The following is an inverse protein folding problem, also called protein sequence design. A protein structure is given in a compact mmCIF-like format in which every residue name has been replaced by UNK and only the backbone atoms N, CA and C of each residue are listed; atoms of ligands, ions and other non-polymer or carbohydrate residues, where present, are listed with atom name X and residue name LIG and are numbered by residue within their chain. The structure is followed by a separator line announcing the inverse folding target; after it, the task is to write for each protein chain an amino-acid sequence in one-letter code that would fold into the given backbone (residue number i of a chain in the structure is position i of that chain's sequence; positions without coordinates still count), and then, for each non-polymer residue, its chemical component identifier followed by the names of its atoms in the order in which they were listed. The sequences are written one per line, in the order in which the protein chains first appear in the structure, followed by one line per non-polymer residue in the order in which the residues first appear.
data_IF_214197077360
#
_entry.id   IF_214197077360
#
_cell.length_a   1.000
_cell.length_b   1.000
_cell.length_c   1.000
_cell.angle_alpha   90.00
_cell.angle_beta   90.00
_cell.angle_gamma   90.00
#
_symmetry.space_group_name_H-M   'P 1'
#
loop_
_entity.id
_entity.type
_entity.pdbx_description
1 polymer ?
#
# COMPACT_ATOMS: atom_id res chain seq x y z
N UNK A 1 -13.81 15.98 -18.68
CA UNK A 1 -14.79 17.20 -18.12
C UNK A 1 -16.09 17.40 -18.70
N UNK A 2 -16.24 17.23 -19.70
CA UNK A 2 -17.47 17.47 -20.46
C UNK A 2 -18.43 16.20 -21.21
N UNK A 3 -18.10 15.43 -20.51
CA UNK A 3 -18.45 13.59 -21.04
C UNK A 3 -18.60 12.80 -19.86
N UNK A 4 -18.72 12.86 -18.53
CA UNK A 4 -18.18 12.29 -17.81
C UNK A 4 -18.78 10.63 -17.78
N UNK A 5 -19.70 10.26 -18.60
CA UNK A 5 -19.82 9.14 -18.73
C UNK A 5 -19.23 8.17 -19.62
N UNK A 6 -18.01 8.47 -20.55
CA UNK A 6 -17.19 8.00 -21.25
C UNK A 6 -15.57 8.10 -20.73
N UNK A 7 -15.69 8.64 -19.45
CA UNK A 7 -14.85 8.93 -18.62
C UNK A 7 -13.52 7.91 -17.52
N UNK A 8 -14.42 6.88 -17.62
CA UNK A 8 -13.77 5.58 -16.82
C UNK A 8 -12.83 4.59 -17.72
N UNK A 9 -11.84 4.02 -17.23
CA UNK A 9 -10.71 3.47 -17.49
C UNK A 9 -11.24 2.25 -18.90
N UNK A 10 -11.57 1.89 -18.58
CA UNK A 10 -12.32 0.85 -20.38
C UNK A 10 -12.31 2.43 -21.13
N UNK A 11 -13.19 3.20 -21.23
CA UNK A 11 -13.26 4.00 -22.57
C UNK A 11 -11.89 4.62 -23.11
N UNK A 12 -10.69 5.16 -21.70
CA UNK A 12 -10.05 5.72 -22.22
C UNK A 12 -8.96 4.29 -22.47
N UNK A 13 -8.99 3.32 -22.27
CA UNK A 13 -8.08 2.12 -22.98
C UNK A 13 -8.71 1.70 -24.47
N UNK A 14 -9.82 1.98 -24.31
CA UNK A 14 -10.45 1.75 -25.31
C UNK A 14 -10.38 2.72 -26.78
N UNK A 15 -10.40 4.18 -26.70
CA UNK A 15 -9.97 5.57 -26.70
C UNK A 15 -8.60 5.14 -27.53
N UNK A 16 -7.67 4.36 -26.60
CA UNK A 16 -5.91 5.01 -26.91
C UNK A 16 -5.66 3.84 -28.02
N UNK A 17 -6.81 2.95 -28.15
CA UNK A 17 -6.43 1.61 -29.11
C UNK A 17 -6.98 1.95 -30.71
N UNK A 18 -7.72 3.72 -30.83
CA UNK A 18 -8.06 4.28 -31.94
C UNK A 18 -7.03 4.36 -32.91
N UNK A 19 -7.34 5.08 -33.78
CA UNK A 19 -6.21 5.67 -35.35
C UNK A 19 -5.68 6.81 -34.63
N UNK A 20 -4.87 7.28 -35.21
CA UNK A 20 -4.01 8.36 -34.60
C UNK A 20 -5.05 9.25 -35.04
N UNK A 21 -5.60 9.76 -36.20
CA UNK A 21 -6.41 10.34 -37.13
C UNK A 21 -7.69 10.75 -36.21
N UNK A 22 -8.39 9.42 -35.70
CA UNK A 22 -9.59 9.57 -34.79
C UNK A 22 -9.13 10.65 -32.96
N UNK A 23 -8.17 9.79 -32.33
CA UNK A 23 -7.70 10.08 -31.54
C UNK A 23 -7.28 11.78 -31.52
N UNK A 24 -6.60 12.17 -32.90
CA UNK A 24 -6.23 13.90 -32.57
C UNK A 24 -7.64 14.63 -33.36
N UNK A 25 -8.71 13.77 -34.18
CA UNK A 25 -9.65 14.82 -34.52
C UNK A 25 -10.75 14.90 -33.46
N UNK A 26 -10.38 13.91 -32.16
CA UNK A 26 -11.23 14.50 -30.85
C UNK A 26 -10.93 14.97 -30.18
N UNK A 27 -9.72 14.91 -29.96
CA UNK A 27 -8.40 15.70 -28.68
C UNK A 27 -8.50 17.07 -29.21
N UNK A 28 -8.61 17.32 -30.27
CA UNK A 28 -8.19 19.27 -31.04
C UNK A 28 -9.48 19.52 -30.93
N UNK A 29 -10.46 19.20 -30.57
CA UNK A 29 -12.21 19.39 -30.27
C UNK A 29 -12.14 20.72 -29.23
N UNK A 30 -11.12 19.95 -28.37
CA UNK A 30 -11.21 20.56 -26.87
C UNK A 30 -9.89 22.00 -26.89
N UNK A 31 -10.41 23.33 -26.60
CA UNK A 31 -9.59 24.22 -26.60
C UNK A 31 -8.60 24.11 -25.16
N UNK A 32 -9.11 23.15 -24.22
CA UNK A 32 -7.87 23.52 -23.62
C UNK A 32 -6.43 21.94 -23.44
N UNK A 33 -7.32 21.14 -24.15
CA UNK A 33 -6.75 19.80 -24.44
C UNK A 33 -5.48 20.08 -25.60
N UNK A 34 -5.79 20.88 -26.57
CA UNK A 34 -5.28 20.84 -27.84
C UNK A 34 -3.74 21.09 -27.83
N UNK A 35 -4.05 22.58 -27.14
CA UNK A 35 -2.04 22.86 -26.73
C UNK A 35 -1.11 22.00 -26.13
N UNK A 36 -1.82 21.30 -25.31
CA UNK A 36 -1.07 20.16 -24.80
C UNK A 36 -0.57 19.11 -25.69
N UNK A 37 -1.30 18.77 -26.98
CA UNK A 37 -0.91 18.06 -27.95
C UNK A 37 0.21 18.35 -28.55
N UNK A 38 0.79 19.43 -28.85
CA UNK A 38 1.24 20.53 -29.57
C UNK A 38 2.49 19.19 -30.01
N UNK A 39 3.76 18.58 -29.37
CA UNK A 39 4.79 17.82 -29.69
C UNK A 39 4.23 16.60 -30.66
N UNK A 40 2.99 15.78 -30.18
CA UNK A 40 2.66 14.53 -30.52
C UNK A 40 1.74 14.84 -31.86
N UNK A 41 1.31 16.02 -32.26
CA UNK A 41 1.04 16.86 -33.37
C UNK A 41 1.66 17.42 -34.22
N UNK A 42 2.81 17.49 -34.23
CA UNK A 42 3.90 18.16 -34.90
C UNK A 42 4.45 16.78 -35.28
N UNK A 43 4.77 15.52 -35.20
CA UNK A 43 4.80 14.38 -35.39
C UNK A 43 3.68 13.99 -36.48
N UNK A 44 2.64 14.25 -36.13
CA UNK A 44 1.69 13.68 -36.99
C UNK A 44 1.47 14.49 -37.89
N UNK A 45 1.30 15.58 -38.05
CA UNK A 45 1.26 16.55 -38.79
C UNK A 45 2.27 16.34 -39.84
N UNK A 46 3.23 16.23 -39.83
CA UNK A 46 5.02 15.41 -40.64
C UNK A 46 4.98 14.13 -41.02
N UNK A 47 3.90 13.45 -40.52
CA UNK A 47 3.58 12.33 -40.56
C UNK A 47 5.12 11.15 -40.77
N UNK A 48 5.33 11.65 -39.40
CA UNK A 48 6.87 10.74 -38.53
C UNK A 48 6.21 10.13 -37.86
N UNK A 49 5.77 9.22 -38.13
CA UNK A 49 4.86 7.56 -37.38
C UNK A 49 5.60 7.17 -36.70
N UNK A 50 6.66 6.77 -37.10
CA UNK A 50 7.48 6.55 -36.28
C UNK A 50 8.29 7.04 -34.89
N UNK A 51 8.24 8.38 -35.04
CA UNK A 51 8.19 8.99 -33.87
C UNK A 51 7.28 8.96 -32.66
N UNK A 52 6.15 8.68 -33.53
CA UNK A 52 4.66 9.01 -33.00
C UNK A 52 4.36 7.50 -32.23
N UNK A 53 4.74 6.37 -32.70
CA UNK A 53 4.51 5.07 -32.60
C UNK A 53 5.73 5.06 -31.11
N UNK A 54 6.86 5.81 -31.30
CA UNK A 54 7.63 5.54 -29.88
C UNK A 54 6.94 6.11 -28.91
N UNK A 55 6.72 7.40 -28.92
CA UNK A 55 5.97 8.15 -28.16
C UNK A 55 4.60 7.61 -27.47
N UNK A 56 3.59 6.95 -28.58
CA UNK A 56 2.16 6.49 -27.83
C UNK A 56 2.42 4.89 -28.01
N UNK A 57 2.61 4.10 -28.75
CA UNK A 57 3.13 2.66 -28.55
C UNK A 57 3.56 2.02 -27.43
N UNK A 58 4.36 3.01 -26.84
CA UNK A 58 4.84 2.66 -25.29
C UNK A 58 4.05 2.28 -24.53
N UNK A 59 3.02 3.56 -24.14
CA UNK A 59 1.83 3.49 -23.70
C UNK A 59 0.97 2.17 -23.85
N UNK A 60 0.59 2.24 -25.61
CA UNK A 60 -0.36 0.90 -25.70
C UNK A 60 0.15 -0.23 -25.03
N UNK A 61 1.74 -0.64 -25.29
CA UNK A 61 2.17 -1.49 -24.59
C UNK A 61 1.52 -1.75 -23.53
N UNK A 62 1.68 -1.08 -22.31
CA UNK A 62 1.68 -1.24 -21.06
C UNK A 62 0.17 -1.26 -20.84
N UNK A 63 -0.45 -0.42 -21.21
CA UNK A 63 -2.12 -0.46 -21.37
C UNK A 63 -2.42 -1.39 -21.67
N UNK A 64 -2.37 -2.38 -22.81
CA UNK A 64 -3.19 -3.38 -23.62
C UNK A 64 -3.11 -4.37 -22.31
N UNK A 65 -2.57 -4.77 -22.07
CA UNK A 65 -3.18 -5.46 -21.06
C UNK A 65 -3.63 -5.86 -19.89
N UNK A 66 -4.55 -4.35 -19.68
CA UNK A 66 -5.02 -4.15 -18.69
C UNK A 66 -6.53 -4.14 -19.51
N UNK A 67 -6.40 -4.16 -20.62
CA UNK A 67 -8.16 -4.18 -21.56
C UNK A 67 -8.34 -5.53 -21.73
N UNK A 68 -9.07 -6.14 -20.74
CA UNK A 68 -9.52 -7.55 -20.39
C UNK A 68 -11.21 -7.13 -20.16
N UNK A 69 -11.71 -8.02 -20.63
CA UNK A 69 -13.52 -8.13 -20.77
C UNK A 69 -13.51 -8.19 -19.32
N UNK A 70 -12.90 -8.56 -17.94
CA UNK A 70 -12.79 -8.69 -16.84
C UNK A 70 -13.07 -7.60 -16.45
N UNK A 71 -11.79 -6.66 -16.32
CA UNK A 71 -11.13 -5.19 -16.47
C UNK A 71 -12.39 -4.15 -16.97
N UNK A 72 -12.93 -3.96 -18.25
CA UNK A 72 -13.88 -3.59 -18.30
C UNK A 72 -14.93 -3.76 -17.51
N UNK A 73 -15.55 -4.61 -16.99
CA UNK A 73 -16.64 -4.82 -16.52
C UNK A 73 -17.14 -4.36 -14.81
N UNK A 74 -15.33 -4.25 -14.66
CA UNK A 74 -15.49 -4.02 -12.78
C UNK A 74 -14.88 -2.71 -12.95
N UNK A 75 -14.73 -2.13 -13.79
CA UNK A 75 -14.21 -0.58 -14.02
C UNK A 75 -14.59 0.36 -14.98
N UNK A 76 -16.20 -0.08 -15.49
CA UNK A 76 -17.27 0.48 -15.96
C UNK A 76 -17.79 1.41 -15.51
N UNK A 77 -18.82 2.72 -15.67
CA UNK A 77 -19.44 2.93 -14.89
C UNK A 77 -20.87 2.32 -15.12
N UNK A 78 -20.99 1.27 -15.37
CA UNK A 78 -22.28 0.54 -15.73
C UNK A 78 -22.90 -0.19 -14.40
N UNK A 79 -23.65 0.40 -13.18
CA UNK A 79 -23.52 -0.23 -12.07
C UNK A 79 -24.19 0.63 -10.79
N UNK A 80 -24.13 -0.20 -9.96
CA UNK A 80 -23.90 0.64 -8.28
C UNK A 80 -22.12 1.26 -8.25
N UNK A 81 -22.04 2.46 -8.21
CA UNK A 81 -20.34 2.71 -8.50
C UNK A 81 -20.18 2.34 -6.92
N UNK A 82 -18.98 1.93 -6.50
CA UNK A 82 -18.61 1.75 -4.97
C UNK A 82 -17.35 3.05 -4.86
N UNK A 83 -18.04 3.68 -4.20
CA UNK A 83 -17.19 5.31 -4.18
C UNK A 83 -15.86 4.94 -2.95
N UNK A 84 -15.00 5.03 -3.54
CA UNK A 84 -13.17 4.63 -2.62
C UNK A 84 -13.10 5.10 -1.49
N UNK A 85 -14.04 6.24 -1.03
CA UNK A 85 -14.18 7.15 -0.05
C UNK A 85 -14.83 6.04 1.00
N UNK A 86 -13.94 5.23 1.73
CA UNK A 86 -14.78 4.30 2.73
C UNK A 86 -14.46 5.15 3.92
N UNK A 87 -13.68 5.72 4.69
CA UNK A 87 -13.84 7.15 5.38
C UNK A 87 -15.00 7.84 5.51
N UNK A 88 -16.00 7.75 4.82
CA UNK A 88 -17.48 8.71 4.86
C UNK A 88 -18.49 8.24 5.94
N UNK A 89 -18.56 9.13 6.87
CA UNK A 89 -19.31 8.48 8.24
C UNK A 89 -20.97 8.31 7.86
N UNK A 90 -21.09 8.58 6.27
CA UNK A 90 -22.90 8.58 5.80
C UNK A 90 -22.77 7.30 5.23
N UNK A 91 -21.77 6.53 4.95
CA UNK A 91 -21.34 4.96 4.03
C UNK A 91 -20.13 4.85 4.44
N UNK A 92 -19.82 4.56 5.47
CA UNK A 92 -18.72 3.61 5.97
C UNK A 92 -18.89 2.27 5.50
N UNK A 93 -17.38 2.12 4.84
CA UNK A 93 -17.24 0.60 4.00
C UNK A 93 -15.90 -0.01 4.41
N UNK A 94 -16.37 -1.32 3.97
CA UNK A 94 -15.02 -2.46 3.94
C UNK A 94 -14.44 -2.50 2.45
N UNK A 95 -13.44 -2.67 2.03
CA UNK A 95 -12.87 -2.88 0.75
C UNK A 95 -11.72 -4.24 1.13
N UNK A 96 -12.14 -5.33 0.31
CA UNK A 96 -11.39 -6.12 0.56
C UNK A 96 -10.34 -6.14 -1.04
N UNK A 97 -9.33 -6.25 -1.09
CA UNK A 97 -8.41 -6.51 -2.36
C UNK A 97 -7.80 -7.85 -2.56
N UNK A 98 -7.83 -8.42 -3.57
CA UNK A 98 -6.97 -10.15 -3.65
C UNK A 98 -5.81 -9.96 -4.79
N UNK A 99 -5.02 -10.34 -4.77
CA UNK A 99 -4.34 -10.75 -5.64
C UNK A 99 -4.13 -12.34 -6.23
N UNK A 100 -4.13 -12.12 -7.40
CA UNK A 100 -3.66 -13.78 -7.86
C UNK A 100 -2.79 -13.99 -8.51
N UNK A 101 -1.91 -15.00 -8.11
CA UNK A 101 -0.57 -15.07 -8.56
C UNK A 101 -0.07 -15.45 -10.10
N UNK A 102 -1.29 -16.16 -10.49
CA UNK A 102 -1.41 -16.57 -11.65
C UNK A 102 -1.45 -15.26 -12.73
N UNK A 103 -2.08 -14.13 -12.21
CA UNK A 103 -2.54 -12.87 -13.05
C UNK A 103 -1.53 -12.01 -12.47
N UNK A 104 -1.06 -11.95 -11.64
CA UNK A 104 -0.34 -11.07 -10.82
C UNK A 104 0.28 -9.59 -11.36
N UNK A 105 0.84 -9.77 -12.72
CA UNK A 105 0.81 -8.84 -14.18
C UNK A 105 -0.24 -7.55 -13.78
N UNK A 106 -1.50 -8.52 -14.25
CA UNK A 106 -2.48 -7.38 -14.55
C UNK A 106 -3.10 -7.42 -13.21
N UNK A 107 -3.64 -7.91 -12.75
CA UNK A 107 -4.43 -7.50 -11.26
C UNK A 107 -3.58 -7.05 -10.09
N UNK A 108 -2.28 -7.28 -10.22
CA UNK A 108 -1.56 -6.12 -9.47
C UNK A 108 -1.67 -4.97 -10.08
N UNK A 109 -1.34 -4.43 -10.96
CA UNK A 109 -1.63 -3.06 -11.69
C UNK A 109 -2.63 -2.60 -11.65
N UNK A 110 -3.75 -3.19 -11.26
CA UNK A 110 -5.05 -2.96 -11.09
C UNK A 110 -5.52 -2.18 -10.01
N UNK A 111 -5.08 -3.43 -9.08
CA UNK A 111 -5.32 -3.25 -7.44
C UNK A 111 -4.42 -2.13 -7.35
N UNK A 112 -2.90 -1.79 -7.92
CA UNK A 112 -1.84 -0.27 -7.46
C UNK A 112 -2.98 0.83 -8.09
N UNK A 113 -3.62 0.90 -8.98
CA UNK A 113 -4.40 1.83 -9.63
C UNK A 113 -5.40 2.43 -8.10
N UNK A 114 -6.20 1.03 -7.90
CA UNK A 114 -7.49 1.10 -6.78
C UNK A 114 -6.72 1.92 -5.33
N UNK A 115 -5.71 1.61 -5.06
CA UNK A 115 -5.16 1.60 -4.38
C UNK A 115 -4.42 3.55 -4.02
N UNK A 116 -4.35 3.48 -5.27
CA UNK A 116 -3.79 5.03 -5.37
C UNK A 116 -4.70 5.79 -5.49
N UNK A 117 -6.09 5.30 -5.75
CA UNK A 117 -7.10 6.31 -5.56
C UNK A 117 -7.43 6.07 -4.44
N UNK A 118 -7.67 5.29 -3.70
CA UNK A 118 -8.08 5.41 -2.24
C UNK A 118 -7.54 6.02 -1.05
N UNK A 119 -5.81 6.05 -1.44
CA UNK A 119 -5.18 6.98 -0.53
C UNK A 119 -5.89 8.38 -0.88
N UNK A 120 -5.84 9.02 -2.22
CA UNK A 120 -6.19 10.17 -2.28
C UNK A 120 -7.45 10.23 -1.96
N UNK A 121 -8.26 9.58 -1.94
CA UNK A 121 -9.73 9.83 -1.20
C UNK A 121 -9.84 9.57 0.50
N UNK A 122 -9.31 8.67 1.13
CA UNK A 122 -8.82 8.33 2.71
C UNK A 122 -8.49 9.85 3.02
N UNK A 123 -7.06 10.38 2.48
CA UNK A 123 -6.51 11.51 2.85
C UNK A 123 -6.89 12.67 2.63
N UNK A 124 -8.20 12.96 2.72
CA UNK A 124 -8.89 14.38 2.31
C UNK A 124 -9.99 14.21 3.09
N UNK A 125 -10.80 15.67 3.60
CA UNK A 125 -11.73 15.98 4.61
C UNK A 125 -11.46 15.56 6.09
N UNK A 126 -10.13 16.41 6.20
CA UNK A 126 -9.63 16.23 8.34
C UNK A 126 -10.80 16.29 8.96
N UNK A 127 -10.94 15.97 9.91
CA UNK A 127 -11.88 16.71 11.17
C UNK A 127 -13.37 15.28 10.86
N UNK A 128 -13.61 15.41 9.50
CA UNK A 128 -15.07 14.93 8.73
C UNK A 128 -15.00 12.88 8.86
N UNK A 129 -14.52 12.66 8.45
CA UNK A 129 -13.75 11.21 8.53
C UNK A 129 -13.90 9.97 9.58
N UNK A 130 -14.85 8.64 9.49
CA UNK A 130 -14.65 7.95 10.35
C UNK A 130 -13.09 7.52 10.20
N UNK A 131 -12.45 6.66 11.30
CA UNK A 131 -11.51 6.11 11.27
C UNK A 131 -11.40 4.93 10.49
N UNK A 132 -9.83 4.99 9.52
CA UNK A 132 -10.27 3.77 8.97
C UNK A 132 -8.43 3.03 9.05
N UNK A 133 -8.60 1.96 8.72
CA UNK A 133 -7.51 0.89 8.67
C UNK A 133 -7.11 0.14 7.32
N UNK A 134 -5.77 0.55 6.79
CA UNK A 134 -4.86 -0.02 5.65
C UNK A 134 -4.42 -1.10 5.85
N UNK A 135 -4.74 -2.38 5.73
CA UNK A 135 -4.02 -3.46 6.24
C UNK A 135 -3.26 -4.01 4.94
N UNK A 136 -2.02 -4.03 4.58
CA UNK A 136 -1.66 -4.36 3.43
C UNK A 136 -0.64 -6.10 4.12
N UNK A 137 -1.02 -7.29 3.79
CA UNK A 137 -0.44 -8.32 4.35
C UNK A 137 1.13 -8.38 3.77
N UNK A 138 0.91 -8.10 1.99
CA UNK A 138 2.61 -8.55 1.71
C UNK A 138 2.88 -7.51 0.90
N UNK A 139 3.65 -6.09 0.93
CA UNK A 139 3.44 -5.11 0.32
C UNK A 139 4.23 -5.34 -0.67
N UNK A 140 5.10 -5.65 -0.80
CA UNK A 140 6.14 -6.73 -2.05
C UNK A 140 5.57 -6.85 -3.27
N UNK A 141 4.44 -7.55 -3.24
CA UNK A 141 3.52 -7.86 -4.11
C UNK A 141 2.93 -6.71 -4.71
N UNK A 142 2.45 -5.68 -4.45
CA UNK A 142 1.83 -4.44 -4.99
C UNK A 142 2.33 -3.15 -4.85
N UNK A 143 3.05 -2.57 -6.02
CA UNK A 143 3.22 -0.99 -6.17
C UNK A 143 2.07 -0.14 -5.65
N UNK A 144 2.20 0.02 -4.64
CA UNK A 144 1.73 1.41 -3.99
C UNK A 144 2.12 2.55 -3.54
N UNK A 145 2.29 3.22 -4.98
CA UNK A 145 3.72 4.47 -4.87
C UNK A 145 3.09 5.73 -3.38
N UNK A 146 2.09 6.14 -3.49
CA UNK A 146 1.88 6.86 -2.83
C UNK A 146 1.90 6.61 -0.97
N UNK A 147 2.56 5.31 -0.87
CA UNK A 147 2.35 5.09 0.84
C UNK A 147 3.29 5.72 1.67
N UNK A 148 4.12 6.00 1.43
CA UNK A 148 5.27 7.16 1.95
C UNK A 148 4.34 8.09 2.29
N UNK A 149 3.55 9.06 1.69
CA UNK A 149 2.77 9.80 1.68
C UNK A 149 1.89 9.52 2.81
N UNK A 150 1.27 8.59 2.43
CA UNK A 150 0.00 8.27 3.67
C UNK A 150 0.38 8.05 4.63
N UNK A 151 1.43 7.44 4.96
CA UNK A 151 1.93 7.06 6.34
C UNK A 151 2.41 8.65 6.60
N UNK A 152 2.62 9.01 6.31
CA UNK A 152 3.23 10.85 6.83
C UNK A 152 1.92 11.75 7.06
N UNK A 153 0.87 11.65 6.59
CA UNK A 153 -0.23 12.52 6.15
C UNK A 153 -1.78 12.13 6.61
N UNK A 154 -1.84 10.64 7.30
CA UNK A 154 -2.61 10.11 7.26
C UNK A 154 -3.55 9.89 9.21
N UNK A 155 -2.47 10.72 9.91
CA UNK A 155 -3.04 11.04 11.30
C UNK A 155 -3.99 12.02 11.42
N UNK A 156 -3.87 12.89 10.42
CA UNK A 156 -4.91 14.40 10.56
C UNK A 156 -6.27 13.64 10.02
N UNK A 157 -6.16 12.30 9.00
CA UNK A 157 -7.68 12.19 8.49
C UNK A 157 -7.75 10.93 9.15
N UNK A 158 -7.50 10.19 10.04
CA UNK A 158 -7.53 9.37 11.18
C UNK A 158 -7.46 8.08 10.27
N UNK A 159 -6.93 7.57 9.48
CA UNK A 159 -6.11 6.54 8.91
C UNK A 159 -4.55 6.27 9.51
N UNK A 160 -5.28 4.46 9.86
CA UNK A 160 -3.87 3.76 10.68
C UNK A 160 -3.55 3.19 8.77
N UNK A 161 -2.24 2.99 8.97
CA UNK A 161 -1.49 2.12 8.05
C UNK A 161 -0.96 0.60 8.99
N UNK A 162 -1.10 -0.52 8.46
CA UNK A 162 0.10 -1.23 8.61
C UNK A 162 0.10 -2.32 7.56
N UNK A 163 1.54 -2.65 7.51
CA UNK A 163 2.58 -2.91 6.19
C UNK A 163 3.06 -4.35 6.69
N UNK A 164 2.88 -5.15 6.10
CA UNK A 164 3.23 -6.64 5.94
C UNK A 164 4.51 -6.80 4.85
N UNK A 165 5.06 -7.85 5.21
CA UNK A 165 6.52 -8.02 4.55
C UNK A 165 7.30 -8.68 5.00
N UNK A 166 7.98 -9.61 4.54
CA UNK A 166 8.77 -10.74 4.68
C UNK A 166 10.14 -10.57 4.99
N UNK A 167 10.89 -9.56 4.46
CA UNK A 167 12.46 -9.15 4.17
C UNK A 167 12.54 -7.86 3.68
N UNK A 168 13.25 -7.02 4.32
CA UNK A 168 13.80 -6.08 3.40
C UNK A 168 14.17 -5.91 2.05
N UNK A 169 15.34 -7.27 1.39
CA UNK A 169 15.67 -7.08 -0.07
C UNK A 169 14.52 -6.85 -0.88
N UNK A 170 13.03 -7.58 -0.47
CA UNK A 170 12.18 -8.10 -1.07
C UNK A 170 11.84 -6.33 -1.49
N UNK A 171 11.67 -5.89 -0.45
CA UNK A 171 10.54 -4.57 -0.23
C UNK A 171 11.68 -3.53 -1.25
N UNK A 172 13.28 -3.85 -1.27
CA UNK A 172 13.73 -2.87 -1.84
C UNK A 172 14.17 -3.02 -3.59
N UNK A 173 14.02 -4.23 -3.99
CA UNK A 173 13.83 -4.79 -5.22
C UNK A 173 12.38 -4.37 -5.76
N UNK A 174 11.21 -3.79 -5.02
CA UNK A 174 10.17 -3.34 -5.46
C UNK A 174 9.73 -1.46 -5.38
N UNK A 175 10.39 -1.16 -4.64
CA UNK A 175 10.13 0.24 -4.41
C UNK A 175 11.84 0.96 -3.95
N UNK A 176 12.97 -0.01 -4.52
CA UNK A 176 13.80 0.99 -4.47
C UNK A 176 14.69 1.39 -3.09
N UNK A 177 15.84 1.14 -3.04
CA UNK A 177 16.46 1.84 -1.86
C UNK A 177 15.87 2.62 -0.94
N UNK A 178 16.01 3.67 -1.50
CA UNK A 178 14.84 4.88 -1.27
C UNK A 178 13.63 5.21 -0.44
N UNK A 179 12.94 4.45 -1.62
CA UNK A 179 11.45 3.86 -1.55
C UNK A 179 11.42 2.83 -0.08
N UNK A 180 11.94 2.00 -0.38
CA UNK A 180 11.86 1.14 1.57
C UNK A 180 12.56 1.66 2.23
N UNK A 181 13.42 2.99 2.37
CA UNK A 181 14.06 3.57 3.39
C UNK A 181 12.86 4.44 4.14
N UNK A 182 12.42 5.21 2.85
CA UNK A 182 10.85 6.45 3.32
C UNK A 182 10.24 5.49 4.16
N UNK A 183 9.86 4.44 3.86
CA UNK A 183 8.71 3.33 4.58
C UNK A 183 9.20 3.00 5.95
N UNK A 184 10.47 2.01 5.85
CA UNK A 184 10.41 2.11 7.05
C UNK A 184 11.13 3.18 8.09
N UNK A 185 11.22 4.41 7.63
CA UNK A 185 11.83 5.56 8.65
C UNK A 185 10.38 6.06 9.00
N UNK A 186 9.23 5.72 8.20
CA UNK A 186 8.10 6.51 8.64
C UNK A 186 7.43 5.73 9.60
N UNK A 187 7.34 4.34 9.58
CA UNK A 187 6.95 3.45 10.60
C UNK A 187 7.67 3.70 12.17
N UNK A 188 6.37 4.03 13.26
CA UNK A 188 6.65 4.43 14.37
C UNK A 188 6.70 2.83 15.07
N UNK A 189 5.17 1.96 14.91
CA UNK A 189 5.68 0.74 15.03
C UNK A 189 6.00 -0.53 14.24
N UNK A 190 7.04 -1.57 15.04
CA UNK A 190 7.37 -2.62 14.21
C UNK A 190 7.11 -3.73 15.30
N UNK A 191 6.86 -4.76 14.19
CA UNK A 191 6.87 -6.26 14.63
C UNK A 191 7.48 -7.07 13.96
N UNK A 192 8.33 -7.78 14.47
CA UNK A 192 8.74 -8.83 13.51
C UNK A 192 9.02 -10.27 14.34
N UNK A 193 8.75 -11.28 13.61
CA UNK A 193 9.20 -12.63 14.18
C UNK A 193 10.89 -12.78 13.67
N UNK A 194 11.11 -13.70 13.18
CA UNK A 194 12.68 -14.78 13.29
C UNK A 194 12.88 -14.28 11.45
N UNK A 195 14.06 -13.54 11.33
CA UNK A 195 14.32 -13.11 10.04
C UNK A 195 15.29 -13.80 9.47
N UNK A 196 15.98 -13.62 7.93
CA UNK A 196 17.45 -14.54 7.78
C UNK A 196 17.71 -13.58 6.99
N UNK A 197 17.58 -12.55 6.11
CA UNK A 197 17.99 -11.39 5.56
C UNK A 197 19.01 -10.54 5.99
N UNK A 198 20.31 -10.77 6.16
CA UNK A 198 21.41 -9.79 6.49
C UNK A 198 20.81 -8.29 6.74
N UNK A 199 20.52 -7.60 5.93
CA UNK A 199 20.08 -6.31 5.83
C UNK A 199 18.56 -6.23 6.74
N UNK A 200 17.84 -7.28 6.74
CA UNK A 200 16.64 -7.47 7.71
C UNK A 200 16.90 -7.00 9.66
N UNK A 201 18.31 -8.90 9.68
CA UNK A 201 19.11 -8.84 10.95
C UNK A 201 19.55 -7.56 10.85
N UNK A 202 20.46 -6.59 10.23
CA UNK A 202 20.94 -5.34 11.09
C UNK A 202 20.36 -4.52 10.97
N UNK A 203 18.93 -3.78 10.42
CA UNK A 203 17.83 -2.72 10.46
C UNK A 203 17.50 -3.78 11.59
N UNK A 204 16.73 -4.57 11.99
CA UNK A 204 16.33 -4.46 13.58
C UNK A 204 17.18 -4.72 14.56
N UNK A 205 18.60 -5.13 14.91
CA UNK A 205 19.86 -5.26 15.78
C UNK A 205 20.27 -4.01 16.01
N UNK A 206 20.58 -3.17 14.75
CA UNK A 206 20.92 -1.54 15.11
C UNK A 206 20.39 -0.37 15.42
N UNK A 207 19.05 -0.69 14.12
CA UNK A 207 18.15 0.80 14.17
C UNK A 207 16.96 0.72 15.02
N UNK A 208 16.33 -0.49 15.34
CA UNK A 208 15.19 -0.85 16.20
C UNK A 208 15.78 -0.93 17.43
N UNK A 209 16.50 -2.19 17.52
CA UNK A 209 16.99 -2.43 18.86
C UNK A 209 18.71 -0.93 19.93
N UNK A 210 19.29 -0.75 18.57
CA UNK A 210 20.44 -0.29 18.63
C UNK A 210 21.50 -0.64 19.82
N UNK A 211 22.38 0.00 20.31
CA UNK A 211 23.54 -0.75 21.20
C UNK A 211 23.62 -0.55 22.46
N UNK A 212 24.04 -0.78 23.66
CA UNK A 212 24.19 -1.02 25.15
C UNK A 212 26.24 -0.82 24.77
N UNK A 213 26.31 -0.35 26.44
CA UNK A 213 27.69 -0.06 27.05
C UNK A 213 27.81 -1.23 27.37
N UNK A 214 28.61 -2.11 27.16
CA UNK A 214 29.20 -3.08 28.30
C UNK A 214 29.89 -2.92 29.22
N UNK A 215 30.07 -2.98 29.97
CA UNK A 215 31.73 -2.22 30.88
C UNK A 215 32.36 -4.44 31.01
N UNK A 216 33.14 -4.24 30.48
CA UNK A 216 33.86 -5.61 30.19
C UNK A 216 35.11 -5.55 31.53
N UNK A 217 35.09 -6.19 32.78
CA UNK A 217 35.96 -6.10 33.78
C UNK A 217 37.11 -7.45 33.29
N UNK A 218 38.00 -7.17 32.76
CA UNK A 218 39.53 -7.98 32.43
C UNK A 218 40.20 -7.67 33.91
N UNK A 219 40.23 -9.01 35.09
CA UNK A 219 40.80 -9.11 36.08
C UNK A 219 42.26 -10.16 35.65
N UNK A 220 43.67 -9.57 35.29
CA UNK A 220 44.64 -10.07 35.25
C UNK A 220 45.69 -10.08 36.53
N UNK A 221 45.97 -11.72 37.00
CA UNK A 221 46.06 -11.63 38.37
C UNK A 221 47.39 -12.55 38.10
N UNK A 222 49.03 -11.79 38.03
CA UNK A 222 50.36 -12.68 38.05
C UNK A 222 50.77 -12.40 39.24
N UNK A 223 52.17 -13.05 39.78
CA UNK A 223 52.55 -13.56 41.15
C UNK A 223 52.75 -12.05 41.48
N UNK A 224 52.90 -11.41 41.41
CA UNK A 224 53.07 -9.73 42.32
C UNK A 224 52.60 -8.33 41.48
N UNK A 225 51.11 -8.72 40.86
CA UNK A 225 50.48 -7.77 40.43
C UNK A 225 49.13 -7.92 39.73
N UNK A 226 47.91 -7.08 40.77
CA UNK A 226 46.42 -7.31 40.14
C UNK A 226 46.39 -6.57 38.99
N UNK A 227 46.13 -6.39 38.03
CA UNK A 227 45.43 -5.46 37.36
C UNK A 227 44.13 -5.30 36.92
N UNK A 228 43.76 -4.78 36.84
CA UNK A 228 42.11 -4.25 36.79
C UNK A 228 41.88 -3.47 35.50
N UNK A 229 41.32 -4.68 34.16
CA UNK A 229 41.47 -3.24 32.98
C UNK A 229 39.40 -3.24 33.01
N UNK A 230 39.18 -2.06 32.37
CA UNK A 230 37.53 -2.07 32.23
C UNK A 230 37.85 -1.56 30.77
N UNK A 231 37.52 -1.87 30.10
CA UNK A 231 37.03 -2.03 28.97
C UNK A 231 35.37 -1.96 28.39
N UNK A 232 35.52 -1.14 28.25
CA UNK A 232 33.96 -0.57 27.57
C UNK A 232 33.49 -0.63 26.12
N UNK A 233 32.72 -2.00 25.83
CA UNK A 233 32.26 -2.15 24.16
C UNK A 233 31.17 -2.14 24.22
N UNK A 234 31.06 -1.16 23.05
CA UNK A 234 29.53 -0.63 22.28
C UNK A 234 29.17 -2.71 21.88
N UNK A 235 28.47 -3.48 22.74
CA UNK A 235 27.29 -4.62 22.19
C UNK A 235 25.88 -4.11 21.69
N UNK A 236 25.54 -4.75 20.62
CA UNK A 236 23.93 -4.65 19.95
C UNK A 236 23.29 -5.31 21.35
N UNK A 237 21.97 -4.36 21.76
CA UNK A 237 20.81 -4.54 22.61
C UNK A 237 20.68 -6.24 22.26
N UNK A 238 20.26 -6.52 20.86
CA UNK A 238 19.92 -7.79 20.84
C UNK A 238 20.50 -7.95 19.33
N UNK A 239 21.39 -8.97 19.53
CA UNK A 239 22.07 -9.31 18.20
C UNK A 239 21.00 -9.52 17.21
N UNK A 240 21.53 -9.66 15.71
CA UNK A 240 21.00 -10.36 15.02
C UNK A 240 20.72 -11.64 14.82
N UNK A 241 21.75 -12.80 15.71
CA UNK A 241 21.78 -13.97 15.09
C UNK A 241 20.90 -14.48 16.37
N UNK A 242 20.39 -13.85 17.78
CA UNK A 242 19.56 -14.01 18.31
C UNK A 242 17.99 -13.76 17.77
N UNK A 243 17.78 -13.22 16.83
CA UNK A 243 16.82 -12.43 16.07
C UNK A 243 16.40 -13.73 14.93
N UNK A 244 17.72 -14.01 14.37
CA UNK A 244 17.38 -15.55 13.43
C UNK A 244 17.25 -16.55 13.94
N UNK A 245 17.36 -16.78 15.19
CA UNK A 245 16.89 -18.34 15.66
C UNK A 245 15.74 -17.92 16.85
N UNK A 246 14.91 -17.07 16.27
CA UNK A 246 13.62 -17.16 17.42
C UNK A 246 12.64 -18.38 17.18
N UNK A 247 12.17 -18.89 18.19
CA UNK A 247 11.56 -20.10 17.67
C UNK A 247 10.23 -19.82 17.72
N UNK A 248 9.11 -20.36 17.09
CA UNK A 248 7.79 -19.95 16.26
C UNK A 248 6.95 -19.57 17.65
N UNK A 249 6.13 -18.33 17.70
CA UNK A 249 5.53 -17.84 18.36
C UNK A 249 6.62 -16.75 19.67
N UNK A 250 7.31 -16.32 18.78
CA UNK A 250 7.98 -15.24 19.37
C UNK A 250 8.33 -13.92 18.49
N UNK A 251 8.59 -12.76 19.18
CA UNK A 251 8.12 -11.58 18.56
C UNK A 251 9.52 -10.55 19.29
N UNK A 252 9.50 -9.50 18.14
CA UNK A 252 10.64 -9.02 18.62
C UNK A 252 10.52 -7.59 17.87
N UNK A 253 10.43 -6.82 18.31
CA UNK A 253 10.39 -4.93 18.14
C UNK A 253 9.96 -4.19 18.94
N UNK A 254 9.58 -3.14 18.05
CA UNK A 254 9.56 -1.50 18.97
C UNK A 254 7.87 -0.84 18.99
N UNK A 255 7.41 -0.12 19.75
CA UNK A 255 6.16 0.46 19.78
C UNK A 255 6.15 2.21 20.04
N UNK A 256 5.51 2.69 19.04
CA UNK A 256 5.33 3.89 19.37
C UNK A 256 5.36 4.46 20.80
N UNK A 257 6.07 5.59 21.22
CA UNK A 257 5.50 5.84 22.60
C UNK A 257 4.37 7.09 22.52
N UNK A 258 3.29 6.39 23.27
CA UNK A 258 2.15 7.90 23.81
C UNK A 258 2.74 8.12 25.02
N UNK A 259 2.49 9.64 25.10
CA UNK A 259 2.31 9.98 26.41
C UNK A 259 1.04 9.70 27.35
N UNK A 260 1.16 8.52 28.20
CA UNK A 260 0.18 8.33 29.31
C UNK A 260 -0.36 9.48 29.82
N UNK A 261 -2.16 10.24 29.46
CA UNK A 261 -2.72 11.24 30.33
C UNK A 261 -3.21 10.53 31.14
N UNK A 262 -2.40 10.99 32.29
CA UNK A 262 -3.20 10.48 34.06
C UNK A 262 -3.86 11.64 34.10
N UNK A 263 -5.65 10.81 34.45
CA UNK A 263 -6.22 12.04 35.17
C UNK A 263 -6.28 12.04 36.64
N UNK A 264 -5.05 13.21 36.95
CA UNK A 264 -4.73 13.38 38.20
C UNK A 264 -6.14 14.73 38.68
N UNK A 265 -6.74 14.28 39.75
CA UNK A 265 -7.67 14.70 40.74
C UNK A 265 -8.63 15.85 40.19
N UNK A 266 -9.88 16.19 40.33
CA UNK A 266 -10.71 17.68 40.49
C UNK A 266 -10.10 18.65 39.66
N UNK A 267 -10.65 18.88 38.16
CA UNK A 267 -10.75 20.04 37.77
C UNK A 267 -10.13 19.68 36.09
N UNK A 268 -10.84 19.77 34.96
CA UNK A 268 -10.21 20.26 34.13
C UNK A 268 -9.10 20.01 33.18
N UNK A 269 -8.08 19.98 34.05
CA UNK A 269 -6.82 20.33 33.61
C UNK A 269 -6.10 18.80 33.79
N UNK A 270 -5.72 19.18 32.40
CA UNK A 270 -4.62 17.77 32.21
C UNK A 270 -4.04 17.88 32.47
N UNK A 271 -2.71 17.90 33.79
CA UNK A 271 -1.43 17.40 33.77
C UNK A 271 -1.03 16.39 32.85
N UNK A 272 0.24 16.47 32.55
CA UNK A 272 0.99 16.15 31.52
C UNK A 272 2.09 15.24 32.42
N UNK A 273 2.23 14.07 33.03
CA UNK A 273 3.12 13.76 33.83
C UNK A 273 4.05 13.46 32.77
N UNK A 274 5.32 13.58 32.63
CA UNK A 274 6.76 13.06 32.07
C UNK A 274 6.49 11.87 32.78
N UNK A 275 6.37 11.03 32.01
CA UNK A 275 6.98 9.33 32.99
C UNK A 275 8.67 9.48 33.27
N UNK A 276 8.70 9.85 34.56
CA UNK A 276 10.31 10.05 35.22
C UNK A 276 11.52 8.79 34.77
N UNK A 277 10.36 7.40 34.34
CA UNK A 277 11.22 6.62 34.12
C UNK A 277 11.58 6.19 32.61
N UNK A 278 12.45 5.90 31.91
CA UNK A 278 12.90 5.67 30.33
C UNK A 278 12.14 4.52 29.86
N UNK A 279 10.88 3.93 29.92
CA UNK A 279 10.57 2.86 29.68
C UNK A 279 10.82 2.70 27.99
N UNK A 280 11.52 1.28 27.68
CA UNK A 280 11.61 0.92 26.45
C UNK A 280 10.51 0.44 25.58
N UNK A 281 10.36 0.92 25.05
CA UNK A 281 9.18 1.14 23.38
C UNK A 281 9.37 -0.67 22.90
N UNK A 282 10.90 -1.10 23.36
CA UNK A 282 11.27 -2.18 22.71
C UNK A 282 10.51 -3.29 23.49
N UNK A 283 10.52 -4.38 22.59
CA UNK A 283 9.63 -5.59 23.21
C UNK A 283 10.73 -7.14 22.47
N UNK A 284 11.06 -8.15 23.39
CA UNK A 284 11.72 -9.34 22.80
C UNK A 284 10.82 -10.24 23.46
N UNK A 285 9.78 -10.46 23.59
CA UNK A 285 8.67 -11.58 24.07
C UNK A 285 7.81 -12.83 23.66
N UNK A 286 7.65 -14.09 23.92
CA UNK A 286 6.95 -15.02 23.34
C UNK A 286 5.53 -14.68 23.82
N UNK A 287 4.73 -14.72 22.74
CA UNK A 287 3.63 -14.16 22.29
C UNK A 287 2.69 -14.94 23.42
N UNK A 288 1.90 -15.21 24.03
CA UNK A 288 0.44 -16.00 24.64
C UNK A 288 -1.10 -16.34 23.79
N UNK A 289 -1.25 -16.72 23.11
CA UNK A 289 -2.10 -16.60 22.32
C UNK A 289 -3.33 -17.40 23.00
N UNK A 290 -4.44 -16.95 23.60
CA UNK A 290 -5.79 -17.52 24.49
C UNK A 290 -6.10 -18.10 23.17
N UNK A 291 -5.88 -19.55 22.62
CA UNK A 291 -6.51 -20.83 21.66
C UNK A 291 -7.80 -20.56 21.95
N UNK A 292 -8.34 -20.97 23.12
CA UNK A 292 -9.54 -21.24 23.27
C UNK A 292 -10.33 -20.18 23.24
N UNK A 293 -10.54 -18.60 23.37
CA UNK A 293 -10.63 -17.22 23.23
C UNK A 293 -10.79 -17.19 21.79
N UNK A 294 -9.89 -17.35 20.93
CA UNK A 294 -9.73 -17.19 19.58
C UNK A 294 -10.94 -18.36 18.83
N UNK A 295 -10.86 -19.84 19.12
CA UNK A 295 -11.68 -21.06 18.76
C UNK A 295 -13.00 -20.50 19.10
N UNK A 296 -13.40 -19.94 19.93
CA UNK A 296 -14.71 -19.17 20.22
C UNK A 296 -15.25 -18.63 19.46
N UNK A 297 -14.09 -17.02 18.86
CA UNK A 297 -14.34 -16.20 18.41
C UNK A 297 -14.73 -16.82 17.18
N UNK A 298 -13.57 -17.28 16.34
CA UNK A 298 -14.04 -18.57 15.29
C UNK A 298 -15.61 -18.70 14.74
N UNK A 299 -15.91 -19.38 15.86
CA UNK A 299 -17.11 -20.42 15.84
C UNK A 299 -18.37 -18.95 15.65
N UNK A 300 -17.96 -17.59 16.11
CA UNK A 300 -18.92 -16.27 16.09
C UNK A 300 -19.16 -16.22 14.75
N UNK A 301 -17.59 -16.12 13.80
CA UNK A 301 -17.68 -15.74 12.20
C UNK A 301 -18.89 -16.05 11.75
N UNK A 302 -19.46 -17.70 11.94
CA UNK A 302 -20.55 -18.06 10.62
C UNK A 302 -21.53 -17.23 11.36
N UNK A 303 -21.97 -16.44 12.24
CA UNK A 303 -22.71 -15.59 12.56
C UNK A 303 -22.80 -14.29 11.75
N UNK A 304 -21.69 -13.87 11.01
CA UNK A 304 -21.72 -12.56 9.98
C UNK A 304 -21.56 -13.12 8.63
N UNK A 305 -22.64 -12.77 8.10
CA UNK A 305 -22.82 -13.04 6.59
C UNK A 305 -22.02 -12.32 6.01
N UNK A 306 -21.22 -13.19 5.25
CA UNK A 306 -20.04 -13.35 4.37
C UNK A 306 -20.19 -11.71 2.79
N UNK A 307 -19.58 -10.65 2.61
CA UNK A 307 -19.97 -9.96 1.61
C UNK A 307 -21.07 -10.51 0.61
N UNK A 308 -21.18 -10.02 -0.25
CA UNK A 308 -22.37 -9.45 -1.40
C UNK A 308 -21.04 -9.65 -2.13
N UNK A 309 -21.02 -11.00 -3.02
CA UNK A 309 -20.59 -11.32 -4.01
C UNK A 309 -21.33 -11.12 -5.27
N UNK A 310 -20.82 -10.53 -6.03
CA UNK A 310 -21.56 -10.74 -7.36
C UNK A 310 -21.47 -12.33 -8.25
N UNK A 311 -22.62 -12.91 -8.68
CA UNK A 311 -22.93 -13.77 -8.34
C UNK A 311 -23.69 -13.97 -10.35
N UNK A 312 -22.98 -15.01 -11.33
CA UNK A 312 -23.61 -14.57 -12.65
C UNK A 312 -24.08 -16.02 -12.20
N UNK A 313 -25.16 -15.93 -13.12
CA UNK A 313 -25.92 -17.14 -13.36
C UNK A 313 -25.37 -18.78 -13.46
N UNK A 314 -24.07 -18.34 -14.55
CA UNK A 314 -23.57 -19.50 -14.97
C UNK A 314 -22.29 -18.98 -15.65
N UNK A 315 -21.58 -19.90 -15.97
CA UNK A 315 -20.00 -19.62 -16.57
C UNK A 315 -20.19 -18.60 -18.22
N UNK A 316 -21.59 -19.78 -18.53
CA UNK A 316 -21.90 -19.33 -20.10
C UNK A 316 -22.40 -18.04 -19.92
N UNK A 317 -23.31 -17.76 -18.92
CA UNK A 317 -23.89 -16.23 -18.70
C UNK A 317 -22.78 -15.21 -18.29
N UNK A 318 -21.75 -15.67 -17.32
CA UNK A 318 -20.62 -14.45 -17.19
C UNK A 318 -19.86 -14.45 -18.58
N UNK A 319 -19.48 -15.20 -19.12
CA UNK A 319 -18.85 -14.98 -20.30
C UNK A 319 -19.63 -13.78 -21.71
N UNK A 320 -20.94 -14.47 -22.17
CA UNK A 320 -21.83 -13.72 -22.30
C UNK A 320 -21.93 -12.34 -22.13
N UNK A 321 -22.27 -12.10 -21.00
CA UNK A 321 -21.85 -10.57 -20.45
C UNK A 321 -20.90 -10.03 -20.33
N UNK A 322 -19.65 -10.35 -19.77
CA UNK A 322 -18.93 -9.71 -20.17
C UNK A 322 -18.41 -9.51 -21.24
N UNK A 323 -18.45 -9.93 -22.27
CA UNK A 323 -18.06 -9.87 -23.71
C UNK A 323 -19.24 -9.26 -24.18
N UNK A 324 -20.43 -8.73 -23.55
CA UNK A 324 -21.26 -8.25 -24.17
C UNK A 324 -20.92 -6.68 -23.97
N UNK A 325 -20.54 -6.45 -22.24
CA UNK A 325 -19.89 -4.82 -22.18
C UNK A 325 -18.69 -4.53 -22.88
N UNK A 326 -18.07 -5.57 -22.79
CA UNK A 326 -17.08 -5.17 -23.78
C UNK A 326 -16.63 -4.63 -25.37
N UNK A 327 -17.89 -5.33 -25.85
CA UNK A 327 -18.44 -4.87 -27.18
C UNK A 327 -19.21 -3.39 -27.75
N UNK A 328 -19.47 -3.43 -26.25
CA UNK A 328 -20.21 -2.04 -25.69
C UNK A 328 -19.66 -0.96 -25.71
N UNK A 329 -18.59 -1.12 -25.01
CA UNK A 329 -17.49 0.19 -24.62
C UNK A 329 -16.49 0.41 -25.90
N UNK A 330 -16.49 -0.86 -26.31
CA UNK A 330 -15.92 -0.17 -27.92
C UNK A 330 -16.75 0.06 -29.03
N UNK A 331 -17.78 0.07 -28.87
CA UNK A 331 -18.67 0.74 -29.89
C UNK A 331 -19.03 2.12 -29.03
N UNK A 332 -19.23 2.60 -28.16
CA UNK A 332 -19.59 3.45 -27.90
C UNK A 332 -18.34 4.72 -28.06
N UNK A 333 -17.33 4.26 -27.41
CA UNK A 333 -15.78 4.98 -27.99
C UNK A 333 -15.87 5.31 -29.72
N UNK A 334 -16.68 4.20 -30.64
CA UNK A 334 -15.96 4.61 -32.18
C UNK A 334 -17.69 5.81 -32.26
N UNK A 335 -18.88 5.33 -32.08
CA UNK A 335 -20.16 6.66 -32.02
C UNK A 335 -19.40 8.12 -31.33
N UNK A 336 -18.69 8.17 -30.39
CA UNK A 336 -18.29 9.32 -29.67
C UNK A 336 -17.07 9.94 -31.13
N UNK A 337 -16.48 8.91 -31.97
CA UNK A 337 -15.84 10.00 -32.87
C UNK A 337 -16.70 10.48 -34.04
N UNK A 338 -17.98 9.44 -34.25
CA UNK A 338 -18.96 10.16 -35.25
C UNK A 338 -19.36 10.91 -35.19
N UNK A 339 -19.86 11.46 -33.72
CA UNK A 339 -20.96 12.70 -33.41
C UNK A 339 -19.89 14.00 -33.25
N UNK A 340 -18.63 14.30 -33.21
CA UNK A 340 -17.58 14.97 -32.67
C UNK A 340 -17.15 16.22 -34.18
#
# INVERSE_FOLDING_TARGET
KRQGKYSDMPHILSFLNESYETIFEVLMTDTEVAPLLGPFRTAFDNKAMEQLEGMIGTLRVFTSRLATKESYWIFSKEGDDFDLKVSDPNHPSYLLIANDPEMESIIGALNALILNRLVTRVNTGQGKNVPVSIIVDELPTLYFHKIDRLIGTARSNKVSVTLGFQELPQLEADYGKTGMQKIITTVGNVVSGSARAKETLEWLSNDIFGKVVQLKKGVTIDRDRTSININENMDSLVPGSKIADMPTGWICGQTARDFVKTKTGRGDSMDIQEAEEFQTSKFFCKTDFNMEEIGNEEKDYVKYPLPKFYKFPSVEAKERILYANFLKINKDCLLYTSDA
#
